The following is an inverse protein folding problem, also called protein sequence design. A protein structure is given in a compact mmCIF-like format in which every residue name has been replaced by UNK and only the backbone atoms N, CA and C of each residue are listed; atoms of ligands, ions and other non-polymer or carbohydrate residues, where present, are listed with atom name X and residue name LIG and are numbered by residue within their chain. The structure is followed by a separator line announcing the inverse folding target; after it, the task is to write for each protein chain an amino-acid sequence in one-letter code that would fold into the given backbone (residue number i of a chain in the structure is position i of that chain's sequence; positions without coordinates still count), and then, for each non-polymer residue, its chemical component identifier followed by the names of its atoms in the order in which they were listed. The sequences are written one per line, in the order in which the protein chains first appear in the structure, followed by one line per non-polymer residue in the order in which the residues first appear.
data_IF_347566439456
#
_entry.id   IF_347566439456
#
_cell.length_a   1.000
_cell.length_b   1.000
_cell.length_c   1.000
_cell.angle_alpha   90.00
_cell.angle_beta   90.00
_cell.angle_gamma   90.00
#
_symmetry.space_group_name_H-M   'P 1'
#
loop_
_entity.id
_entity.type
_entity.pdbx_description
1 polymer ?
#
# COMPACT_ATOMS: atom_id res chain seq x y z
N UNK A 1 3.32 4.28 18.28
CA UNK A 1 3.91 5.83 17.79
C UNK A 1 4.87 5.11 16.37
N UNK A 2 4.36 5.86 15.53
CA UNK A 2 6.14 5.98 14.43
C UNK A 2 6.86 7.28 14.33
N UNK A 3 8.11 6.76 14.00
CA UNK A 3 8.99 8.44 13.41
C UNK A 3 9.15 8.05 12.16
N UNK A 4 8.61 9.02 11.89
CA UNK A 4 8.88 9.71 10.60
C UNK A 4 10.15 9.26 9.39
N UNK A 5 11.25 9.93 10.39
CA UNK A 5 12.53 9.57 10.04
C UNK A 5 13.17 8.37 9.82
N UNK A 6 12.92 7.52 10.65
CA UNK A 6 13.70 6.16 10.86
C UNK A 6 12.00 5.07 10.01
N UNK A 7 11.00 5.62 9.71
CA UNK A 7 9.87 4.71 8.93
C UNK A 7 9.03 3.60 10.31
N UNK A 8 10.29 3.52 11.41
CA UNK A 8 10.04 1.97 12.20
C UNK A 8 8.63 2.43 13.08
N UNK A 9 8.10 1.92 13.32
CA UNK A 9 6.64 2.05 14.08
C UNK A 9 7.31 1.31 15.59
N UNK A 10 6.83 2.26 16.67
CA UNK A 10 7.28 1.84 18.36
C UNK A 10 6.21 1.78 18.93
N UNK A 11 6.31 0.90 19.86
CA UNK A 11 5.16 0.74 21.16
C UNK A 11 4.54 2.64 21.52
N UNK A 12 3.35 2.63 22.11
CA UNK A 12 2.62 3.62 22.48
C UNK A 12 3.30 4.67 23.55
N UNK A 13 3.95 3.87 23.92
CA UNK A 13 4.68 4.38 25.40
C UNK A 13 5.77 5.29 25.02
N UNK A 14 6.49 5.38 24.01
CA UNK A 14 7.23 5.75 23.71
C UNK A 14 7.44 7.05 23.35
N UNK A 15 7.55 8.37 23.56
CA UNK A 15 7.11 9.84 22.98
C UNK A 15 8.22 10.11 22.17
N UNK A 16 9.84 9.50 22.05
CA UNK A 16 10.67 10.02 21.35
C UNK A 16 11.44 9.04 20.79
N UNK A 17 11.62 8.64 19.64
CA UNK A 17 12.89 7.87 18.72
C UNK A 17 14.08 7.74 19.29
N UNK A 18 14.87 6.61 19.80
CA UNK A 18 15.83 6.09 20.49
C UNK A 18 16.88 6.85 19.64
N UNK A 19 16.99 6.16 18.13
CA UNK A 19 17.79 6.32 17.48
C UNK A 19 17.99 7.95 16.31
N UNK A 20 16.89 8.54 16.28
CA UNK A 20 16.77 9.70 15.74
C UNK A 20 16.66 11.10 16.50
N UNK A 21 16.33 11.27 18.03
CA UNK A 21 15.86 11.91 18.98
C UNK A 21 14.57 12.74 18.05
N UNK A 22 13.86 12.40 17.10
CA UNK A 22 12.91 13.28 16.92
C UNK A 22 11.49 12.86 18.30
N UNK A 23 10.32 13.92 18.24
CA UNK A 23 8.99 12.79 18.47
C UNK A 23 8.62 11.99 17.64
N UNK A 24 8.04 10.99 18.54
CA UNK A 24 6.95 9.90 17.93
C UNK A 24 5.85 10.89 17.60
N UNK A 25 5.27 10.45 16.14
CA UNK A 25 3.73 10.76 16.14
C UNK A 25 2.87 9.75 16.49
N UNK A 26 1.72 10.17 17.19
CA UNK A 26 0.68 9.25 17.27
C UNK A 26 -0.26 8.65 15.57
N UNK A 27 0.00 7.91 15.08
CA UNK A 27 -0.38 7.59 13.61
C UNK A 27 0.01 6.52 13.57
N UNK A 28 -0.15 5.79 11.95
CA UNK A 28 0.13 4.67 11.31
C UNK A 28 1.08 4.89 10.47
N UNK A 29 2.74 4.56 10.47
CA UNK A 29 3.38 4.55 9.50
C UNK A 29 3.07 4.01 8.03
N UNK A 30 3.14 4.93 6.99
CA UNK A 30 2.44 5.29 5.87
C UNK A 30 3.43 3.66 5.18
N UNK A 31 4.48 3.31 5.77
CA UNK A 31 5.60 2.09 5.45
C UNK A 31 4.49 1.03 5.61
N UNK A 32 3.45 0.84 6.50
CA UNK A 32 2.45 -0.26 6.70
C UNK A 32 1.17 -0.10 5.98
N UNK A 33 1.41 0.65 5.45
CA UNK A 33 0.00 -0.10 3.44
C UNK A 33 1.13 -1.00 3.15
N UNK A 34 1.43 -1.78 3.38
CA UNK A 34 1.51 -3.59 2.58
C UNK A 34 -0.09 -3.34 2.47
N UNK A 35 -0.27 -2.83 0.96
CA UNK A 35 -1.55 -2.90 0.54
C UNK A 35 -1.33 -4.33 -0.08
N UNK A 36 -2.21 -5.40 0.97
CA UNK A 36 -2.30 -7.08 0.77
C UNK A 36 -3.17 -6.98 -0.86
N UNK A 37 -2.19 -6.93 -1.74
CA UNK A 37 -2.53 -7.39 -3.01
C UNK A 37 -3.47 -9.09 -2.65
N UNK A 38 -3.92 -9.49 -2.43
CA UNK A 38 -4.54 -10.78 -2.68
C UNK A 38 -4.04 -10.83 -3.89
N UNK A 39 -2.96 -12.33 -4.31
CA UNK A 39 -3.12 -13.10 -5.55
C UNK A 39 -4.74 -13.03 -6.33
N UNK A 40 -5.42 -12.96 -5.68
CA UNK A 40 -6.91 -13.45 -6.60
C UNK A 40 -7.15 -12.06 -6.98
N UNK A 41 -6.86 -11.10 -6.58
CA UNK A 41 -7.40 -9.62 -6.84
C UNK A 41 -6.92 -9.16 -7.75
N UNK A 42 -5.37 -9.10 -7.55
CA UNK A 42 -4.52 -9.20 -9.19
C UNK A 42 -4.82 -10.15 -10.31
N UNK A 43 -5.20 -11.40 -10.22
CA UNK A 43 -5.60 -12.24 -11.39
C UNK A 43 -7.11 -11.92 -11.98
N UNK A 44 -7.84 -11.21 -11.05
CA UNK A 44 -9.26 -10.74 -11.21
C UNK A 44 -9.41 -9.61 -12.17
N UNK A 45 -8.53 -8.47 -11.41
CA UNK A 45 -8.42 -7.66 -12.44
C UNK A 45 -7.48 -7.15 -13.86
N UNK A 46 -6.52 -8.31 -13.83
CA UNK A 46 -5.77 -8.39 -15.05
C UNK A 46 -7.17 -9.52 -15.76
N UNK A 47 -7.31 -10.06 -15.80
CA UNK A 47 -8.62 -10.92 -16.96
C UNK A 47 -9.95 -10.21 -17.01
N UNK A 48 -10.32 -9.21 -16.12
CA UNK A 48 -11.00 -8.12 -16.27
C UNK A 48 -10.72 -7.45 -17.47
N UNK A 49 -9.57 -6.51 -17.35
CA UNK A 49 -8.91 -5.75 -18.32
C UNK A 49 -8.66 -6.49 -19.55
N UNK A 50 -8.18 -7.76 -19.76
CA UNK A 50 -7.96 -8.51 -21.07
C UNK A 50 -9.20 -8.86 -22.00
N UNK A 51 -10.20 -9.26 -20.91
CA UNK A 51 -11.39 -9.52 -21.40
C UNK A 51 -12.35 -8.37 -22.15
N UNK A 52 -11.93 -6.85 -21.65
CA UNK A 52 -11.98 -5.74 -22.12
C UNK A 52 -11.55 -5.12 -22.76
N UNK A 53 -10.29 -5.13 -23.21
CA UNK A 53 -9.44 -5.08 -24.33
C UNK A 53 -9.87 -6.12 -25.96
N UNK A 54 -10.32 -7.22 -24.94
CA UNK A 54 -10.91 -8.53 -26.40
C UNK A 54 -12.13 -7.90 -27.40
N UNK A 55 -12.65 -7.45 -26.28
CA UNK A 55 -14.03 -7.20 -26.50
C UNK A 55 -14.26 -5.89 -27.74
N UNK A 56 -13.12 -4.57 -26.95
CA UNK A 56 -13.06 -3.60 -27.76
C UNK A 56 -12.22 -3.69 -29.22
N UNK A 57 -11.26 -4.71 -28.99
CA UNK A 57 -10.97 -4.88 -30.70
C UNK A 57 -11.34 -5.41 -31.58
N UNK A 58 -12.97 -6.68 -30.97
CA UNK A 58 -13.79 -6.92 -32.01
C UNK A 58 -14.73 -6.17 -32.55
N UNK A 59 -15.33 -5.70 -31.41
CA UNK A 59 -16.29 -4.28 -31.92
C UNK A 59 -15.75 -3.12 -32.61
N UNK A 60 -14.36 -2.58 -32.08
CA UNK A 60 -13.97 -1.45 -32.66
C UNK A 60 -13.30 -2.40 -34.82
N UNK A 61 -13.61 -3.41 -34.54
CA UNK A 61 -12.58 -3.37 -35.90
C UNK A 61 -13.87 -3.79 -37.22
N UNK A 62 -15.26 -3.53 -36.75
CA UNK A 62 -16.85 -3.21 -36.89
C UNK A 62 -16.78 -1.77 -37.56
#
# INVERSE_FOLDING_TARGET
MYCKKCGKNYPKNKKVCPDCGLALLPGVSPASREFKINKTVLIVFGAIVVALIAVFLILGLQ
#
